data_IF_620990048499
#
_entry.id   IF_620990048499
#
_cell.length_a   1.000
_cell.length_b   1.000
_cell.length_c   1.000
_cell.angle_alpha   90.00
_cell.angle_beta   90.00
_cell.angle_gamma   90.00
#
_symmetry.space_group_name_H-M   'P 1'
#
loop_
_entity.id
_entity.type
_entity.pdbx_description
1 polymer ?
#
# COMPACT_ATOMS: atom_id res chain seq x y z
N UNK A 1 -6.32 19.67 18.63
CA UNK A 1 -5.10 18.78 19.29
C UNK A 1 -6.37 17.33 19.90
N UNK A 2 -6.43 16.65 19.12
CA UNK A 2 -6.54 14.98 19.22
C UNK A 2 -5.67 14.45 20.62
N UNK A 3 -6.09 13.48 20.67
CA UNK A 3 -5.70 12.34 21.80
C UNK A 3 -4.39 12.14 21.46
N UNK A 4 -4.49 11.64 19.85
CA UNK A 4 -3.23 11.20 19.38
C UNK A 4 -1.98 11.87 19.06
N UNK A 5 -2.55 14.00 19.50
CA UNK A 5 -1.47 14.51 18.97
C UNK A 5 -0.76 14.65 20.92
N UNK A 6 -1.90 14.74 21.55
CA UNK A 6 -1.28 14.52 22.72
C UNK A 6 -0.31 14.04 23.21
N UNK A 7 -0.90 12.08 22.99
CA UNK A 7 0.34 11.45 23.20
C UNK A 7 1.83 11.23 22.45
N UNK A 8 1.91 12.22 20.85
CA UNK A 8 3.31 12.54 20.54
C UNK A 8 3.92 13.09 21.15
N UNK A 9 2.74 13.93 21.45
CA UNK A 9 3.81 15.83 22.25
C UNK A 9 3.98 15.14 23.56
N UNK A 10 3.94 14.28 24.20
CA UNK A 10 4.53 13.41 25.75
C UNK A 10 5.13 12.61 25.19
N UNK A 11 5.47 12.06 24.30
CA UNK A 11 6.78 11.24 23.48
C UNK A 11 7.60 12.05 22.96
N UNK A 12 7.70 13.53 22.49
CA UNK A 12 8.82 14.51 22.26
C UNK A 12 8.75 14.43 20.66
N UNK A 13 7.72 13.60 20.42
CA UNK A 13 7.54 13.40 18.56
C UNK A 13 6.55 14.68 18.24
N UNK A 14 7.20 15.15 17.26
CA UNK A 14 7.04 16.54 16.26
C UNK A 14 5.42 15.89 15.86
N UNK A 15 4.36 17.29 16.02
CA UNK A 15 2.88 16.64 15.65
C UNK A 15 2.55 16.43 13.92
N UNK A 16 1.90 14.64 13.08
CA UNK A 16 1.90 14.49 11.69
C UNK A 16 1.67 15.39 11.24
N UNK A 17 0.66 15.94 11.00
CA UNK A 17 -0.21 17.00 10.47
C UNK A 17 1.17 17.77 9.46
N UNK A 18 1.01 18.20 7.52
CA UNK A 18 1.85 18.67 7.48
C UNK A 18 3.29 18.01 7.26
N UNK A 19 3.45 17.15 8.01
CA UNK A 19 4.63 16.35 7.84
C UNK A 19 4.87 15.19 6.82
N UNK A 20 5.83 14.97 6.28
CA UNK A 20 6.00 13.68 5.34
C UNK A 20 5.38 12.43 6.29
N UNK A 21 5.81 11.86 7.28
CA UNK A 21 5.97 10.62 8.44
C UNK A 21 4.35 10.90 8.51
N UNK A 22 3.45 12.35 8.42
CA UNK A 22 2.46 12.03 8.95
C UNK A 22 1.62 11.68 7.54
N UNK A 23 2.12 11.87 6.20
CA UNK A 23 1.26 11.66 5.25
C UNK A 23 1.77 10.00 4.77
N UNK A 24 3.08 9.77 5.47
CA UNK A 24 2.96 7.98 5.01
C UNK A 24 2.29 7.17 5.67
N UNK A 25 2.28 7.73 7.47
CA UNK A 25 1.23 6.99 8.70
C UNK A 25 -0.11 7.28 7.77
N UNK A 26 -0.72 8.23 7.33
CA UNK A 26 -2.08 8.47 7.27
C UNK A 26 -2.18 7.38 5.37
N UNK A 27 -1.43 7.59 4.87
CA UNK A 27 -1.31 6.66 2.98
C UNK A 27 -1.50 5.44 4.32
N UNK A 28 -0.69 4.86 5.16
CA UNK A 28 -0.52 3.20 5.16
C UNK A 28 -1.88 3.29 5.45
N UNK A 29 -2.61 3.81 6.76
CA UNK A 29 -3.80 3.13 7.19
C UNK A 29 -4.97 3.34 6.27
N UNK A 30 -4.68 4.33 5.33
CA UNK A 30 -6.05 4.70 4.47
C UNK A 30 -5.69 3.57 3.26
N UNK A 31 -4.77 3.07 2.78
CA UNK A 31 -4.76 1.39 2.33
C UNK A 31 -4.75 0.40 2.66
N UNK A 32 -4.55 0.41 4.10
CA UNK A 32 -4.64 -0.86 4.48
C UNK A 32 -5.70 -2.00 4.50
N UNK A 33 -7.00 -1.73 3.78
CA UNK A 33 -8.17 -2.31 3.67
C UNK A 33 -7.87 -3.28 2.02
N UNK A 34 -6.63 -2.55 1.17
CA UNK A 34 -6.89 -3.03 -0.16
C UNK A 34 -5.42 -3.64 0.15
N UNK A 35 -4.94 -3.62 1.20
CA UNK A 35 -3.23 -4.99 1.65
C UNK A 35 -4.52 -5.96 2.29
N UNK A 36 -5.27 -5.88 3.57
CA UNK A 36 -5.88 -6.78 4.27
C UNK A 36 -6.69 -7.29 3.57
N UNK A 37 -7.74 -6.80 2.87
CA UNK A 37 -8.85 -8.13 2.35
C UNK A 37 -7.86 -9.11 1.28
N UNK A 38 -7.29 -8.88 0.58
CA UNK A 38 -6.54 -10.19 -0.54
C UNK A 38 -5.61 -10.87 0.21
N UNK A 39 -4.76 -10.30 1.55
CA UNK A 39 -3.85 -11.56 2.32
C UNK A 39 -5.00 -11.83 3.02
N UNK A 40 -6.07 -11.61 3.81
CA UNK A 40 -7.14 -12.45 4.46
C UNK A 40 -7.68 -13.31 3.50
N UNK A 41 -8.35 -13.34 2.36
CA UNK A 41 -8.65 -14.67 1.70
C UNK A 41 -7.97 -15.30 1.02
N UNK A 42 -6.31 -14.90 1.02
CA UNK A 42 -5.55 -15.78 0.56
C UNK A 42 -5.09 -16.86 1.51
N UNK A 43 -4.99 -16.32 2.81
CA UNK A 43 -5.27 -17.16 3.89
C UNK A 43 -5.84 -18.22 4.23
N UNK A 44 -7.62 -17.53 4.55
CA UNK A 44 -8.72 -18.68 4.23
C UNK A 44 -8.63 -19.50 2.78
N UNK A 45 -8.29 -19.18 1.80
CA UNK A 45 -8.34 -20.18 0.78
C UNK A 45 -7.15 -21.35 0.59
N UNK A 46 -6.24 -21.27 1.89
CA UNK A 46 -5.62 -22.24 1.87
C UNK A 46 -6.18 -23.38 2.44
N UNK A 47 -7.16 -23.32 2.99
CA UNK A 47 -8.16 -24.51 3.97
C UNK A 47 -7.67 -25.45 4.84
N UNK A 48 -7.89 -26.63 5.53
CA UNK A 48 -7.35 -26.89 6.49
C UNK A 48 -6.56 -28.12 6.26
N UNK A 49 -6.80 -28.79 5.12
CA UNK A 49 -5.97 -29.96 4.93
C UNK A 49 -4.35 -29.66 4.38
N UNK A 50 -3.58 -28.51 4.34
CA UNK A 50 -1.83 -28.38 4.33
C UNK A 50 -1.60 -28.67 5.79
N UNK A 51 -2.61 -27.69 6.72
CA UNK A 51 -2.58 -27.57 8.26
C UNK A 51 -2.34 -28.70 8.89
N UNK A 52 -3.75 -29.37 9.00
CA UNK A 52 -3.65 -30.77 9.03
C UNK A 52 -2.30 -31.46 9.10
N UNK A 53 -1.78 -31.97 7.49
CA UNK A 53 -0.62 -32.89 6.96
C UNK A 53 0.47 -32.02 8.01
N UNK A 54 0.79 -30.92 8.23
CA UNK A 54 1.66 -30.34 9.04
C UNK A 54 1.65 -30.71 10.48
N UNK A 55 0.18 -30.76 10.92
CA UNK A 55 0.13 -31.09 12.40
C UNK A 55 0.64 -33.04 12.36
N UNK A 56 0.18 -33.96 11.92
CA UNK A 56 0.66 -35.14 11.50
C UNK A 56 2.20 -34.89 11.34
N UNK A 57 2.89 -34.33 10.91
CA UNK A 57 4.54 -34.32 11.20
C UNK A 57 4.69 -33.50 12.26
N UNK A 58 4.06 -33.48 13.18
CA UNK A 58 4.73 -32.79 14.31
C UNK A 58 5.38 -31.27 14.08
N UNK A 59 4.72 -30.67 13.68
CA UNK A 59 5.69 -29.08 13.01
C UNK A 59 4.95 -28.44 14.13
N UNK A 60 5.94 -27.51 14.38
CA UNK A 60 5.27 -26.26 15.49
C UNK A 60 5.10 -25.15 14.84
N UNK A 61 3.57 -24.23 15.43
CA UNK A 61 2.80 -23.33 15.01
C UNK A 61 4.01 -22.58 14.02
N UNK A 62 4.95 -22.02 14.24
CA UNK A 62 5.88 -21.29 13.65
C UNK A 62 6.42 -21.61 12.02
N UNK A 63 7.24 -23.27 12.38
CA UNK A 63 6.99 -24.01 11.23
C UNK A 63 6.15 -24.09 10.41
N UNK A 64 4.67 -24.18 10.71
CA UNK A 64 3.64 -24.41 10.14
C UNK A 64 3.69 -23.15 9.05
N UNK A 65 3.48 -22.03 10.10
CA UNK A 65 3.48 -20.59 9.21
C UNK A 65 4.30 -20.58 7.93
N UNK A 66 5.75 -20.76 8.35
CA UNK A 66 7.05 -19.95 7.43
C UNK A 66 7.08 -21.36 6.55
N UNK A 67 6.91 -22.31 6.66
CA UNK A 67 6.97 -23.23 5.95
C UNK A 67 5.90 -23.91 4.91
N UNK A 68 4.51 -23.09 5.44
CA UNK A 68 3.41 -24.08 4.63
C UNK A 68 2.44 -22.42 4.34
N UNK A 69 1.85 -21.87 4.95
CA UNK A 69 1.08 -20.93 4.99
C UNK A 69 1.75 -20.08 4.02
N UNK A 70 2.55 -18.96 4.45
CA UNK A 70 3.49 -18.12 3.94
C UNK A 70 3.74 -18.54 2.06
N UNK A 71 4.63 -20.03 2.16
CA UNK A 71 4.30 -20.28 0.62
C UNK A 71 3.17 -20.15 -0.20
N UNK A 72 2.28 -20.63 0.58
CA UNK A 72 0.96 -21.18 -0.24
C UNK A 72 0.26 -19.80 -0.06
N UNK A 73 -0.06 -18.61 0.24
CA UNK A 73 -0.11 -17.73 0.39
C UNK A 73 0.10 -16.50 -0.62
N UNK A 74 1.76 -16.75 -1.22
CA UNK A 74 2.44 -15.91 -1.83
C UNK A 74 1.01 -15.22 -2.99
N UNK A 75 0.59 -15.46 -3.78
CA UNK A 75 0.09 -15.07 -4.67
C UNK A 75 -0.83 -14.02 -4.18
N UNK A 76 -1.58 -14.01 -2.91
CA UNK A 76 -2.46 -13.25 -2.16
C UNK A 76 -1.22 -11.97 -1.93
N UNK A 77 -0.18 -12.30 -1.10
CA UNK A 77 0.69 -10.97 -1.22
C UNK A 77 1.06 -10.31 -2.14
N UNK A 78 1.32 -10.95 -3.12
CA UNK A 78 1.67 -10.21 -4.55
C UNK A 78 0.07 -9.45 -5.02
N UNK A 79 -0.98 -9.62 -4.64
CA UNK A 79 -2.47 -9.47 -5.29
C UNK A 79 -2.56 -7.77 -4.01
N UNK A 80 -2.10 -8.31 -2.73
CA UNK A 80 -2.13 -7.34 -1.85
C UNK A 80 -1.16 -5.97 -2.23
N UNK A 81 -0.18 -6.40 -2.92
CA UNK A 81 0.80 -5.36 -3.03
C UNK A 81 0.70 -4.31 -4.17
N UNK A 82 -0.05 -5.47 -5.21
CA UNK A 82 -0.28 -4.88 -6.33
C UNK A 82 -1.61 -3.23 -5.91
N UNK A 83 -2.52 -4.11 -5.51
CA UNK A 83 -3.84 -3.50 -5.44
C UNK A 83 -3.23 -1.84 -4.41
N UNK A 84 -2.20 -2.27 -2.95
CA UNK A 84 -1.94 -1.42 -2.09
C UNK A 84 -0.91 0.00 -3.19
N UNK A 85 -0.29 -0.66 -3.54
CA UNK A 85 0.56 0.07 -4.71
C UNK A 85 -0.23 1.33 -5.37
N UNK A 86 -1.53 0.48 -6.34
CA UNK A 86 -2.24 1.19 -7.13
C UNK A 86 -3.10 2.28 -6.69
N UNK A 87 -3.62 1.87 -5.35
CA UNK A 87 -4.26 2.72 -4.55
C UNK A 87 -3.76 3.60 -3.80
N UNK A 88 -2.47 3.74 -3.57
CA UNK A 88 -1.53 4.54 -3.24
C UNK A 88 -0.75 5.36 -4.40
N UNK A 89 -0.38 5.38 -5.16
CA UNK A 89 -0.35 6.10 -6.19
C UNK A 89 -1.29 6.74 -6.96
N UNK A 90 -2.32 6.47 -6.60
CA UNK A 90 -4.42 7.03 -7.12
C UNK A 90 -4.60 8.18 -5.88
N UNK A 91 -4.02 7.77 -5.18
CA UNK A 91 -4.15 8.46 -3.74
C UNK A 91 -4.74 10.35 -3.58
N UNK A 92 -5.32 11.11 -3.87
CA UNK A 92 -5.33 12.46 -4.11
C UNK A 92 -5.95 12.84 -1.94
N UNK A 93 -7.02 12.63 -1.93
CA UNK A 93 -8.03 13.26 -0.78
C UNK A 93 -7.32 13.02 0.32
N UNK A 94 -6.96 11.81 1.14
CA UNK A 94 -5.90 11.90 2.18
C UNK A 94 -4.64 12.69 2.24
N UNK A 95 -3.81 12.67 1.08
CA UNK A 95 -2.84 13.56 1.09
C UNK A 95 -2.79 15.13 0.94
N UNK A 96 -4.06 15.54 0.64
CA UNK A 96 -4.14 16.56 0.49
C UNK A 96 -4.46 17.05 1.89
N UNK A 97 -5.85 16.07 2.88
CA UNK A 97 -6.30 16.44 3.91
C UNK A 97 -5.22 16.34 4.87
N UNK A 98 -4.26 15.50 4.83
CA UNK A 98 -2.89 15.58 5.93
C UNK A 98 -1.99 15.82 5.75
N UNK A 99 -1.18 16.48 4.54
CA UNK A 99 0.27 16.66 3.91
C UNK A 99 -0.06 17.70 4.11
N UNK A 100 -1.57 18.98 3.32
CA UNK A 100 -1.51 20.05 2.89
C UNK A 100 -0.77 20.40 1.72
N UNK A 101 -0.63 19.37 0.80
CA UNK A 101 -0.02 20.17 -0.45
C UNK A 101 1.63 21.11 -0.68
N UNK A 102 2.27 20.91 0.60
CA UNK A 102 3.35 21.61 0.85
C UNK A 102 4.47 21.40 -0.54
N UNK A 103 5.27 22.36 -1.33
CA UNK A 103 6.25 22.28 -2.62
C UNK A 103 7.46 21.69 -1.73
N UNK A 104 7.78 20.61 -2.29
CA UNK A 104 9.07 20.04 -1.75
C UNK A 104 9.17 19.49 0.08
N UNK A 105 7.83 19.50 0.62
CA UNK A 105 7.53 18.47 1.99
C UNK A 105 6.63 17.50 1.97
N UNK A 106 5.58 18.27 1.23
CA UNK A 106 4.31 16.56 1.13
C UNK A 106 3.73 16.71 -0.08
N UNK A 107 3.93 17.64 -0.98
CA UNK A 107 3.76 17.63 -2.15
C UNK A 107 3.74 16.12 -3.08
N UNK A 108 2.82 15.47 -3.32
CA UNK A 108 2.89 14.25 -4.39
C UNK A 108 2.48 14.60 -5.98
N UNK A 109 3.03 13.42 -6.58
CA UNK A 109 2.55 14.11 -7.82
C UNK A 109 0.79 13.90 -8.23
N UNK A 110 0.23 13.39 -8.06
CA UNK A 110 -1.24 13.45 -8.08
C UNK A 110 -1.39 15.11 -7.64
N UNK A 111 -0.95 15.06 -6.79
CA UNK A 111 -1.20 16.58 -6.88
C UNK A 111 -0.84 17.74 -7.40
N UNK A 112 0.54 17.55 -7.72
CA UNK A 112 1.24 18.46 -8.84
C UNK A 112 0.18 18.17 -9.80
N UNK A 113 -0.08 17.48 -10.59
CA UNK A 113 -1.01 17.42 -11.44
C UNK A 113 -2.30 17.75 -11.06
N UNK A 114 -2.99 17.93 -10.24
CA UNK A 114 -3.91 18.95 -9.64
C UNK A 114 -3.47 20.22 -10.04
N UNK A 115 -2.80 20.72 -9.56
CA UNK A 115 -2.06 22.17 -9.19
C UNK A 115 -1.72 22.85 -10.57
N UNK A 116 -1.37 21.65 -11.58
CA UNK A 116 -1.43 22.27 -13.06
C UNK A 116 -2.75 22.62 -13.94
N UNK A 117 -3.61 21.28 -13.06
CA UNK A 117 -4.86 21.80 -14.08
C UNK A 117 -5.46 23.01 -13.17
N UNK A 118 -5.56 23.19 -11.92
CA UNK A 118 -6.05 24.53 -12.20
C UNK A 118 -5.17 25.80 -12.53
N UNK A 119 -4.23 25.61 -12.33
CA UNK A 119 -3.39 26.72 -13.03
C UNK A 119 -3.50 26.98 -14.36
N UNK A 120 -4.28 25.98 -15.03
CA UNK A 120 -4.85 26.26 -16.54
C UNK A 120 -3.54 25.78 -17.27
N UNK A 121 -2.49 25.07 -16.65
CA UNK A 121 -1.14 24.72 -17.28
C UNK A 121 -1.62 23.09 -17.83
N UNK A 122 -2.15 22.86 -18.42
CA UNK A 122 -2.38 21.88 -19.06
C UNK A 122 -1.21 20.93 -19.77
N UNK A 123 -0.36 21.35 -20.74
CA UNK A 123 0.79 20.64 -21.07
C UNK A 123 1.65 19.96 -19.77
N UNK A 124 1.67 20.88 -18.68
CA UNK A 124 2.30 20.44 -18.06
C UNK A 124 1.70 19.18 -17.11
N UNK A 125 0.49 19.48 -16.53
CA UNK A 125 -0.48 18.49 -16.28
C UNK A 125 -0.27 17.39 -17.10
N UNK A 126 -0.95 17.28 -18.21
CA UNK A 126 -0.66 15.80 -19.54
C UNK A 126 1.03 15.51 -19.25
N UNK A 127 1.87 15.63 -19.47
CA UNK A 127 3.42 15.63 -18.84
C UNK A 127 3.19 14.35 -17.68
N UNK A 128 2.98 15.75 -16.64
CA UNK A 128 2.99 14.83 -15.50
C UNK A 128 2.08 13.38 -15.38
N UNK A 129 0.74 13.45 -15.71
CA UNK A 129 0.22 12.45 -15.62
C UNK A 129 0.47 11.36 -16.95
N UNK A 130 0.86 11.21 -17.86
CA UNK A 130 1.80 10.29 -18.91
C UNK A 130 2.57 9.63 -18.48
N UNK A 131 3.66 10.39 -17.31
CA UNK A 131 4.64 9.58 -16.85
C UNK A 131 4.31 9.04 -15.87
N UNK A 132 3.26 9.36 -15.02
CA UNK A 132 2.37 8.72 -13.99
C UNK A 132 1.96 7.38 -14.38
N UNK A 133 1.27 7.43 -15.55
CA UNK A 133 0.50 6.73 -16.03
C UNK A 133 1.89 5.36 -16.66
N UNK A 134 2.69 5.90 -17.32
CA UNK A 134 3.90 4.79 -17.71
C UNK A 134 4.22 4.17 -16.54
N UNK A 135 4.82 5.26 -15.46
CA UNK A 135 5.31 4.52 -14.62
C UNK A 135 4.40 3.34 -13.31
N UNK A 136 3.09 3.90 -13.32
CA UNK A 136 2.15 2.53 -13.13
C UNK A 136 2.12 1.74 -13.68
N UNK A 137 2.01 1.93 -15.24
CA UNK A 137 1.87 0.64 -15.61
C UNK A 137 2.78 -0.31 -16.37
N UNK A 138 4.05 0.35 -16.21
CA UNK A 138 5.11 -0.47 -16.13
C UNK A 138 5.49 -1.16 -14.50
N UNK A 139 5.32 -0.23 -13.65
CA UNK A 139 5.36 -1.22 -12.18
C UNK A 139 4.28 -2.64 -12.07
N UNK A 140 2.79 -2.11 -12.33
CA UNK A 140 2.43 -3.58 -12.38
C UNK A 140 2.46 -4.53 -13.37
N UNK A 141 2.59 -4.35 -14.26
CA UNK A 141 3.68 -5.38 -15.64
C UNK A 141 4.74 -6.41 -14.70
N UNK A 142 5.50 -5.27 -14.43
CA UNK A 142 6.62 -5.89 -13.67
C UNK A 142 6.00 -6.74 -12.48
N UNK A 143 5.16 -6.53 -11.66
CA UNK A 143 4.79 -7.44 -10.85
C UNK A 143 3.84 -8.12 -10.58
N UNK A 144 3.16 -8.12 -12.00
CA UNK A 144 2.49 -9.43 -12.53
C UNK A 144 3.05 -10.26 -13.72
N UNK A 145 3.91 -10.04 -14.36
CA UNK A 145 4.78 -10.86 -14.86
C UNK A 145 5.79 -12.12 -13.71
N UNK A 146 5.99 -11.27 -12.33
CA UNK A 146 6.43 -11.69 -11.12
C UNK A 146 5.67 -12.70 -10.61
N UNK A 147 4.34 -12.93 -11.24
CA UNK A 147 3.21 -14.08 -10.26
C UNK A 147 3.94 -15.52 -10.77
N UNK A 148 3.84 -16.10 -9.80
CA UNK A 148 3.91 -17.53 -9.81
C UNK A 148 2.85 -18.35 -10.74
N UNK A 149 2.88 -18.70 -12.05
CA UNK A 149 2.03 -19.38 -12.73
C UNK A 149 1.42 -20.21 -11.71
N UNK A 150 -0.08 -20.45 -11.71
CA UNK A 150 -0.37 -21.38 -10.65
C UNK A 150 -0.38 -22.62 -11.78
N UNK A 151 0.51 -23.52 -10.67
CA UNK A 151 0.63 -25.08 -11.33
C UNK A 151 -1.14 -25.68 -11.59
N UNK A 152 -1.46 -25.73 -12.65
CA UNK A 152 -2.87 -26.08 -13.34
C UNK A 152 -2.53 -27.77 -12.18
#
# INVERSE_FOLDING_TARGET
DGMLGRLLAAGGLQPLPFTFAGLVVASVIYSMPFVVQPLQQAFEAIGEQPLEAAATLRANPWDTFFAVVVPLARPGFMTAGILGFAHTVGEFGVVLMIGGNIPGKTQVLSMAIYNHVEALEYEAAHRLAAGMLAFSFTVLLLLNALKPERAR
#
